data_IF_567765321357
#
_entry.id   IF_567765321357
#
_cell.length_a   1.000
_cell.length_b   1.000
_cell.length_c   1.000
_cell.angle_alpha   90.00
_cell.angle_beta   90.00
_cell.angle_gamma   90.00
#
_symmetry.space_group_name_H-M   'P 1'
#
loop_
_entity.id
_entity.type
_entity.pdbx_description
1 polymer ?
#
# COMPACT_ATOMS: atom_id res chain seq x y z
N UNK A 1 -0.07 1.30 4.79
CA UNK A 1 -1.03 0.72 3.73
C UNK A 1 -0.33 0.34 2.42
N UNK A 2 -0.96 -0.55 1.89
CA UNK A 2 -0.03 -1.37 0.39
C UNK A 2 -1.06 -1.15 -0.77
N UNK A 3 -0.68 0.10 -1.10
CA UNK A 3 -1.16 0.68 -2.41
C UNK A 3 -0.77 0.00 -3.59
N UNK A 4 -1.66 0.23 -4.48
CA UNK A 4 -1.31 -0.04 -6.19
C UNK A 4 -1.52 1.24 -7.32
N UNK A 5 -1.74 1.14 -8.41
CA UNK A 5 -2.47 2.11 -9.10
C UNK A 5 -3.66 2.61 -9.08
N UNK A 6 -4.74 3.02 -9.59
CA UNK A 6 -3.94 4.42 -9.86
C UNK A 6 -4.47 5.46 -8.40
N UNK A 7 -3.56 6.34 -8.20
CA UNK A 7 -3.36 7.63 -7.12
C UNK A 7 -3.84 8.55 -8.25
N UNK A 8 -4.06 9.12 -9.79
CA UNK A 8 -4.59 10.34 -9.74
C UNK A 8 -5.53 10.15 -10.51
N UNK A 9 -6.38 8.96 -10.69
CA UNK A 9 -7.76 8.82 -10.87
C UNK A 9 -8.61 7.75 -9.86
N UNK A 10 -10.21 7.46 -10.00
CA UNK A 10 -10.65 6.38 -9.24
C UNK A 10 -10.83 5.30 -10.33
N UNK A 11 -10.03 5.34 -11.37
CA UNK A 11 -10.18 4.32 -12.48
C UNK A 11 -9.50 2.70 -11.96
N UNK A 12 -9.79 2.00 -12.05
CA UNK A 12 -9.51 0.42 -11.79
C UNK A 12 -8.36 0.26 -12.74
N UNK A 13 -6.90 -0.40 -12.55
CA UNK A 13 -5.84 -0.39 -12.94
C UNK A 13 -6.27 -1.66 -14.09
N UNK A 14 -5.31 -1.91 -15.36
CA UNK A 14 -5.45 -2.95 -16.36
C UNK A 14 -5.30 -4.02 -15.68
N UNK A 15 -4.08 -4.51 -14.33
CA UNK A 15 -4.34 -6.10 -13.58
C UNK A 15 -4.78 -5.90 -11.96
N UNK A 16 -5.70 -5.33 -12.13
CA UNK A 16 -6.09 -5.07 -10.30
C UNK A 16 -6.36 -5.98 -9.83
N UNK A 17 -7.19 -7.55 -10.20
CA UNK A 17 -7.04 -8.44 -9.56
C UNK A 17 -5.84 -9.13 -9.29
N UNK A 18 -4.48 -9.09 -9.94
CA UNK A 18 -3.49 -9.65 -9.56
C UNK A 18 -2.71 -8.64 -8.67
N UNK A 19 -3.27 -7.38 -8.99
CA UNK A 19 -2.26 -6.32 -7.42
C UNK A 19 -2.95 -6.72 -6.35
N UNK A 20 -4.05 -6.90 -6.32
CA UNK A 20 -5.15 -6.80 -5.25
C UNK A 20 -4.65 -8.50 -4.40
N UNK A 21 -4.47 -9.49 -5.45
CA UNK A 21 -4.32 -10.69 -4.73
C UNK A 21 -2.92 -10.72 -4.26
N UNK A 22 -1.64 -10.04 -4.65
CA UNK A 22 -0.47 -9.95 -4.19
C UNK A 22 -0.37 -8.89 -2.90
N UNK A 23 -1.09 -7.86 -2.84
CA UNK A 23 -1.42 -6.88 -2.47
C UNK A 23 -1.81 -7.58 -0.58
N UNK A 24 -3.05 -8.60 -1.15
CA UNK A 24 -3.70 -9.31 0.39
C UNK A 24 -2.62 -10.34 0.86
N UNK A 25 -1.87 -10.96 -0.27
CA UNK A 25 -0.88 -12.28 0.13
C UNK A 25 0.27 -11.17 1.10
N UNK A 26 0.54 -10.25 0.96
CA UNK A 26 2.02 -9.69 1.58
C UNK A 26 1.55 -9.01 2.78
N UNK A 27 -0.26 -7.92 3.23
CA UNK A 27 -0.90 -7.69 3.94
C UNK A 27 -1.02 -9.04 5.28
N UNK A 28 -1.76 -10.19 4.65
CA UNK A 28 -1.36 -11.37 5.87
C UNK A 28 -0.29 -11.80 6.36
N UNK A 29 0.78 -11.93 5.04
CA UNK A 29 2.18 -12.23 5.69
C UNK A 29 2.63 -11.38 7.11
N UNK A 30 2.49 -9.95 7.01
CA UNK A 30 2.66 -9.08 7.72
C UNK A 30 2.08 -9.30 8.69
N UNK A 31 0.54 -9.34 8.97
CA UNK A 31 -0.36 -9.50 10.19
C UNK A 31 0.19 -10.56 11.13
N UNK A 32 0.81 -11.76 10.27
CA UNK A 32 1.16 -13.48 10.90
C UNK A 32 2.43 -12.73 11.66
N UNK A 33 3.25 -11.63 11.16
CA UNK A 33 4.60 -11.38 12.26
C UNK A 33 4.26 -10.83 13.25
N UNK A 34 3.81 -9.17 13.25
CA UNK A 34 3.54 -8.85 14.15
C UNK A 34 1.71 -8.54 14.81
N UNK A 35 1.09 -8.62 13.97
CA UNK A 35 -0.75 -7.95 13.67
C UNK A 35 -0.63 -6.91 13.41
N UNK A 36 0.35 -6.71 12.37
CA UNK A 36 -0.24 -4.93 11.92
C UNK A 36 -0.89 -5.30 11.21
N UNK A 37 -1.80 -4.64 10.90
CA UNK A 37 -3.21 -4.20 9.74
C UNK A 37 -2.71 -3.25 8.92
N UNK A 38 -2.61 -3.75 7.51
CA UNK A 38 -2.47 -3.08 6.27
C UNK A 38 -4.12 -2.63 5.42
N UNK A 39 -4.25 -1.79 5.19
CA UNK A 39 -5.49 -1.64 3.86
C UNK A 39 -4.62 -1.81 2.62
N UNK A 40 -5.70 -1.93 1.87
CA UNK A 40 -5.31 -2.61 0.48
C UNK A 40 -5.87 -1.88 -0.63
N UNK A 41 -5.31 -1.60 -1.95
CA UNK A 41 -6.19 -1.25 -2.82
C UNK A 41 -5.44 -0.31 -3.94
N UNK A 42 -6.51 0.20 -5.03
CA UNK A 42 -6.30 1.40 -5.47
C UNK A 42 -5.56 2.69 -4.69
N UNK A 43 -4.67 3.38 -4.97
CA UNK A 43 -3.94 4.67 -3.67
C UNK A 43 -5.22 5.55 -3.77
N UNK A 44 -5.96 5.99 -5.20
CA UNK A 44 -6.75 7.42 -5.00
C UNK A 44 -8.75 6.73 -3.65
N UNK A 45 -8.41 4.96 -4.48
CA UNK A 45 -9.61 4.89 -3.48
C UNK A 45 -9.51 4.21 -1.81
N UNK A 46 -8.31 3.97 -1.63
CA UNK A 46 -7.93 3.90 0.09
C UNK A 46 -7.91 5.31 0.61
N UNK A 47 -6.81 6.10 0.27
CA UNK A 47 -6.89 7.50 0.86
C UNK A 47 -7.68 8.28 0.72
N UNK A 48 -9.15 8.12 -0.30
CA UNK A 48 -10.46 9.26 -0.28
C UNK A 48 -11.17 7.76 1.06
N UNK A 49 -11.32 6.47 0.99
CA UNK A 49 -11.59 6.25 2.10
C UNK A 49 -11.12 6.75 3.48
N UNK A 50 -9.71 6.78 3.49
CA UNK A 50 -9.31 6.91 5.08
C UNK A 50 -9.73 8.63 5.03
N UNK A 51 -9.76 9.13 4.59
CA UNK A 51 -9.53 10.94 4.44
C UNK A 51 -11.31 11.30 4.56
N UNK A 52 -12.21 10.53 4.13
CA UNK A 52 -13.58 10.65 4.09
C UNK A 52 -13.30 10.11 5.89
N UNK A 53 -13.09 8.97 6.83
CA UNK A 53 -13.19 8.61 7.93
C UNK A 53 -13.14 9.44 8.62
N UNK A 54 -12.02 10.19 8.67
CA UNK A 54 -10.92 10.92 9.37
C UNK A 54 -11.16 12.14 9.54
N UNK A 55 -11.79 12.95 8.48
CA UNK A 55 -11.52 14.44 8.77
C UNK A 55 -13.20 14.75 7.75
N UNK A 56 -14.03 13.82 7.76
CA UNK A 56 -15.42 13.89 7.20
C UNK A 56 -15.64 14.88 6.14
N UNK A 57 -14.20 15.20 4.85
CA UNK A 57 -14.96 15.48 4.16
C UNK A 57 -15.63 14.74 2.83
N UNK A 58 -16.51 15.97 2.36
CA UNK A 58 -17.14 15.27 1.74
C UNK A 58 -16.70 15.76 -0.19
N UNK A 59 -14.91 15.42 -0.03
CA UNK A 59 -14.88 15.67 -1.34
C UNK A 59 -14.93 14.61 -2.36
N UNK A 60 -15.63 15.14 -3.11
CA UNK A 60 -15.87 14.38 -4.41
C UNK A 60 -14.70 13.19 -5.03
N UNK A 61 -13.91 13.28 -5.06
CA UNK A 61 -13.02 12.45 -5.56
C UNK A 61 -11.28 12.78 -4.63
N UNK A 62 -10.63 12.31 -3.92
CA UNK A 62 -8.84 12.95 -3.04
C UNK A 62 -8.17 11.21 -4.19
N UNK A 63 -7.68 12.35 -5.32
CA UNK A 63 -6.64 11.91 -6.34
C UNK A 63 -5.53 12.93 -6.24
N UNK A 64 -4.55 12.27 -6.50
CA UNK A 64 -2.96 12.72 -6.12
C UNK A 64 -2.12 12.41 -7.75
N UNK A 65 -1.70 13.65 -8.20
CA UNK A 65 -1.08 13.64 -9.68
C UNK A 65 0.53 13.60 -9.20
N UNK A 66 1.00 12.89 -10.61
CA UNK A 66 2.46 12.79 -10.33
C UNK A 66 2.93 11.81 -9.26
N UNK A 67 2.62 10.87 -8.86
CA UNK A 67 3.11 9.73 -8.49
C UNK A 67 4.15 8.64 -8.58
N UNK A 68 5.04 8.38 -8.67
CA UNK A 68 6.07 7.21 -8.83
C UNK A 68 5.31 6.04 -9.09
N UNK A 69 4.35 5.75 -8.52
CA UNK A 69 3.45 4.31 -8.74
C UNK A 69 2.96 4.44 -10.04
N UNK A 70 2.31 5.66 -10.32
CA UNK A 70 1.41 5.74 -11.61
C UNK A 70 2.52 6.11 -12.76
N UNK A 71 3.41 6.60 -12.46
CA UNK A 71 4.16 6.72 -13.86
C UNK A 71 4.91 5.41 -13.89
N UNK A 72 5.50 5.26 -13.27
CA UNK A 72 6.14 3.15 -13.64
C UNK A 72 5.11 2.45 -14.12
N UNK A 73 3.96 2.99 -13.82
CA UNK A 73 3.01 1.52 -14.24
C UNK A 73 2.12 2.18 -15.87
N UNK A 74 2.11 2.98 -16.28
CA UNK A 74 1.47 3.85 -16.82
C UNK A 74 2.85 4.46 -18.38
N UNK A 75 3.66 4.90 -17.82
CA UNK A 75 4.87 5.60 -18.64
C UNK A 75 5.84 4.53 -19.25
N UNK A 76 6.28 3.68 -17.92
CA UNK A 76 7.44 2.89 -17.52
C UNK A 76 6.43 1.16 -18.16
N UNK A 77 5.11 0.93 -18.33
CA UNK A 77 4.83 -0.02 -18.26
C UNK A 77 5.36 -0.84 -17.78
N UNK A 78 5.50 -0.58 -16.07
CA UNK A 78 5.56 -2.10 -15.23
C UNK A 78 4.94 -2.72 -15.14
N UNK A 79 4.97 -4.45 -14.88
CA UNK A 79 3.74 -4.54 -14.73
C UNK A 79 3.16 -4.45 -12.93
N UNK A 80 3.47 -4.83 -12.66
CA UNK A 80 3.82 -4.41 -11.00
C UNK A 80 4.28 -2.84 -10.40
N UNK A 81 3.59 -2.48 -9.78
CA UNK A 81 4.05 -0.94 -9.28
C UNK A 81 3.41 -0.77 -8.02
N UNK A 82 3.69 -0.59 -6.73
CA UNK A 82 3.07 -0.03 -5.16
C UNK A 82 3.39 0.56 -4.92
N UNK A 83 3.14 1.21 -4.14
CA UNK A 83 2.97 2.10 -2.98
C UNK A 83 2.65 1.82 -0.91
N UNK A 84 3.83 1.43 -0.40
CA UNK A 84 3.92 1.06 0.79
C UNK A 84 3.88 1.65 1.54
N UNK A 85 3.07 2.14 1.96
CA UNK A 85 3.49 3.24 3.63
C UNK A 85 3.26 2.51 5.07
N UNK A 86 4.63 2.49 5.77
CA UNK A 86 4.25 1.47 6.65
C UNK A 86 3.87 2.02 7.98
N UNK A 87 3.29 1.14 9.05
CA UNK A 87 2.69 1.51 10.26
C UNK A 87 3.14 2.92 10.92
N UNK A 88 2.43 3.08 11.19
CA UNK A 88 2.84 4.28 12.79
C UNK A 88 3.50 3.68 14.03
N UNK A 89 3.73 4.38 14.66
CA UNK A 89 4.62 3.88 16.18
C UNK A 89 4.14 3.54 17.03
N UNK A 90 4.28 2.08 17.95
CA UNK A 90 3.13 1.64 18.65
C UNK A 90 3.50 2.21 20.30
N UNK A 91 4.01 2.91 20.35
CA UNK A 91 4.67 3.22 21.81
C UNK A 91 3.98 4.63 22.12
N UNK A 92 4.00 5.84 20.65
CA UNK A 92 3.87 6.77 20.55
C UNK A 92 3.28 7.30 19.31
N UNK A 93 1.86 7.04 18.63
CA UNK A 93 2.03 7.36 17.58
C UNK A 93 1.59 9.03 16.93
N UNK A 94 2.82 9.67 16.54
CA UNK A 94 2.97 10.38 16.12
C UNK A 94 3.30 10.98 14.48
N UNK A 95 3.01 9.60 14.02
CA UNK A 95 3.04 9.74 12.70
C UNK A 95 4.50 9.35 11.73
N UNK A 96 5.27 9.93 11.97
CA UNK A 96 6.66 10.17 11.31
C UNK A 96 7.54 9.95 12.61
N UNK A 97 7.46 9.89 13.33
CA UNK A 97 8.45 9.91 14.67
C UNK A 97 8.09 8.40 15.04
N UNK A 98 9.24 7.42 15.42
CA UNK A 98 9.44 6.36 15.77
C UNK A 98 10.65 5.84 16.48
N UNK A 99 9.75 4.90 17.53
CA UNK A 99 11.08 4.90 18.25
C UNK A 99 12.25 3.70 18.05
N UNK A 100 13.57 3.46 18.31
CA UNK A 100 14.51 3.18 17.88
C UNK A 100 14.33 1.46 17.89
N UNK A 101 13.54 0.96 19.08
CA UNK A 101 13.39 -0.15 19.63
C UNK A 101 11.83 -1.00 18.90
N UNK A 102 11.35 -0.25 17.62
CA UNK A 102 10.40 -0.08 17.02
C UNK A 102 10.59 -0.39 15.58
N UNK A 103 11.90 -0.49 14.90
CA UNK A 103 12.64 -0.26 14.07
C UNK A 103 12.37 -1.87 13.47
N UNK A 104 13.44 -2.25 13.59
CA UNK A 104 13.48 -3.60 13.90
C UNK A 104 12.61 -4.56 13.50
N UNK A 105 11.56 -4.67 14.32
CA UNK A 105 10.18 -5.10 14.42
C UNK A 105 9.14 -4.97 13.13
N UNK A 106 9.29 -3.28 12.89
CA UNK A 106 8.78 -3.06 11.70
C UNK A 106 9.48 -3.46 10.32
N UNK A 107 11.11 -3.39 9.90
CA UNK A 107 11.67 -4.04 9.41
C UNK A 107 11.60 -5.85 8.49
N UNK A 108 11.02 -6.46 9.87
CA UNK A 108 10.74 -7.79 10.18
C UNK A 108 9.16 -7.91 9.39
N UNK A 109 8.15 -7.44 10.03
CA UNK A 109 7.29 -7.73 9.03
C UNK A 109 6.82 -6.92 7.99
N UNK A 110 7.78 -5.94 7.37
CA UNK A 110 7.85 -5.27 6.31
C UNK A 110 8.34 -6.23 5.16
N UNK A 111 9.57 -6.46 5.60
CA UNK A 111 10.46 -7.52 4.74
C UNK A 111 9.55 -8.96 4.42
N UNK A 112 8.69 -9.56 5.15
CA UNK A 112 8.22 -10.85 5.45
C UNK A 112 6.94 -10.25 4.11
N UNK A 113 6.26 -9.69 4.42
CA UNK A 113 5.61 -9.23 3.43
C UNK A 113 5.86 -9.11 2.17
N UNK A 114 7.09 -8.42 1.83
CA UNK A 114 7.40 -8.01 0.40
C UNK A 114 8.37 -9.59 -0.22
N UNK A 115 8.96 -10.11 0.34
CA UNK A 115 9.36 -11.59 0.38
C UNK A 115 7.83 -12.54 -0.26
N UNK A 116 6.91 -12.28 0.40
CA UNK A 116 5.13 -13.14 0.31
C UNK A 116 4.77 -12.47 -1.16
N UNK A 117 4.83 -11.24 -1.06
CA UNK A 117 4.23 -10.66 -2.38
C UNK A 117 5.24 -11.52 -3.85
N UNK A 118 6.68 -10.96 -3.27
CA UNK A 118 7.70 -11.03 -4.70
C UNK A 118 7.38 -12.46 -5.20
N UNK A 119 7.76 -13.76 -4.16
CA UNK A 119 6.92 -15.27 -4.46
C UNK A 119 6.21 -15.31 -4.60
N UNK A 120 5.08 -14.84 -4.63
CA UNK A 120 3.36 -14.96 -5.32
C UNK A 120 3.71 -14.09 -6.70
N UNK A 121 4.29 -13.42 -7.27
CA UNK A 121 4.19 -12.71 -8.34
C UNK A 121 4.37 -13.78 -9.51
N UNK A 122 3.85 -13.81 -10.68
CA UNK A 122 3.92 -14.35 -11.61
C UNK A 122 4.60 -13.00 -13.46
N UNK A 123 6.20 -12.77 -13.41
CA UNK A 123 6.57 -12.52 -14.35
C UNK A 123 5.92 -12.93 -16.07
N UNK A 124 5.43 -14.24 -16.16
CA UNK A 124 5.26 -14.54 -17.22
C UNK A 124 3.80 -14.88 -17.82
N UNK A 125 3.10 -14.27 -17.01
CA UNK A 125 1.49 -14.20 -17.33
C UNK A 125 1.19 -12.71 -17.76
#
# INVERSE_FOLDING_TARGET
MWMFPYAKSMEIPRNYEEMKRLSEIAVEAIKKVNGSEYRVGPAARVLHAIMNQKYKRKAKTDTASGSSMDYAFDVINVKYAFAVELREANINPLGFIMHEEEIQPLLEETWTGLEACILAMNPYK
#
